data_IF_386592685315
#
_entry.id   IF_386592685315
#
_cell.length_a   1.000
_cell.length_b   1.000
_cell.length_c   1.000
_cell.angle_alpha   90.00
_cell.angle_beta   90.00
_cell.angle_gamma   90.00
#
_symmetry.space_group_name_H-M   'P 1'
#
loop_
_entity.id
_entity.type
_entity.pdbx_description
1 polymer ?
#
# COMPACT_ATOMS: atom_id res chain seq x y z
N UNK A 1 -43.43 -5.15 -92.60
CA UNK A 1 -42.95 -6.45 -92.25
C UNK A 1 -43.50 -7.34 -93.47
N UNK A 2 -44.59 -7.75 -93.81
CA UNK A 2 -45.47 -8.36 -95.05
C UNK A 2 -44.54 -8.01 -96.03
N UNK A 3 -44.11 -7.22 -96.76
CA UNK A 3 -43.33 -6.98 -98.14
C UNK A 3 -41.83 -7.33 -98.15
N UNK A 4 -41.09 -7.64 -96.83
CA UNK A 4 -39.71 -8.48 -96.42
C UNK A 4 -39.77 -9.43 -96.68
N UNK A 5 -41.48 -10.27 -96.22
CA UNK A 5 -41.67 -11.58 -95.96
C UNK A 5 -41.94 -12.41 -98.06
N UNK A 6 -42.60 -11.15 -98.55
CA UNK A 6 -43.14 -11.76 -99.95
C UNK A 6 -41.63 -11.18 -101.11
N UNK A 7 -40.73 -10.50 -100.89
CA UNK A 7 -39.35 -10.36 -101.41
C UNK A 7 -38.53 -11.91 -101.07
N UNK A 8 -39.10 -12.61 -99.77
CA UNK A 8 -38.14 -13.82 -100.09
C UNK A 8 -38.94 -14.95 -100.19
N UNK A 9 -40.20 -15.16 -100.57
CA UNK A 9 -40.73 -16.30 -101.11
C UNK A 9 -40.87 -16.29 -102.29
N UNK A 10 -40.76 -14.82 -103.30
CA UNK A 10 -40.34 -14.91 -104.71
C UNK A 10 -38.68 -14.96 -105.19
N UNK A 11 -38.09 -16.02 -104.50
CA UNK A 11 -36.93 -16.21 -104.88
C UNK A 11 -36.63 -17.83 -105.68
N UNK A 12 -37.02 -17.26 -107.14
CA UNK A 12 -36.60 -18.27 -108.29
C UNK A 12 -35.30 -18.63 -107.92
N UNK A 13 -35.04 -19.73 -107.94
CA UNK A 13 -33.04 -20.18 -108.33
C UNK A 13 -32.29 -19.51 -108.17
N UNK A 14 -31.48 -19.05 -106.78
CA UNK A 14 -30.54 -18.02 -106.89
C UNK A 14 -29.09 -19.34 -107.44
N UNK A 15 -28.65 -18.30 -108.83
CA UNK A 15 -27.89 -18.93 -109.58
C UNK A 15 -26.22 -19.36 -108.29
N UNK A 16 -25.72 -20.12 -108.25
CA UNK A 16 -24.31 -20.49 -107.70
C UNK A 16 -23.42 -19.45 -107.64
N UNK A 17 -23.18 -18.62 -108.15
CA UNK A 17 -22.49 -17.54 -108.27
C UNK A 17 -22.39 -16.37 -107.34
N UNK A 18 -24.32 -16.20 -107.54
CA UNK A 18 -24.75 -15.39 -106.55
C UNK A 18 -24.99 -16.19 -105.00
N UNK A 19 -24.78 -16.82 -104.66
CA UNK A 19 -24.42 -17.58 -103.54
C UNK A 19 -23.59 -17.58 -103.25
N UNK A 20 -22.69 -18.25 -103.29
CA UNK A 20 -21.04 -17.82 -103.18
C UNK A 20 -20.48 -16.18 -103.34
N UNK A 21 -21.31 -15.30 -103.99
CA UNK A 21 -21.12 -13.93 -103.41
C UNK A 21 -22.06 -13.38 -101.93
N UNK A 22 -22.66 -14.18 -101.85
CA UNK A 22 -23.52 -13.75 -100.56
C UNK A 22 -22.82 -14.14 -99.65
N UNK A 23 -22.33 -15.32 -99.89
CA UNK A 23 -21.61 -15.81 -98.62
C UNK A 23 -20.00 -15.49 -98.66
N UNK A 24 -19.85 -15.16 -99.73
CA UNK A 24 -18.18 -14.54 -99.44
C UNK A 24 -18.48 -12.80 -98.72
N UNK A 25 -19.56 -11.93 -98.67
CA UNK A 25 -20.00 -11.23 -97.84
C UNK A 25 -20.24 -11.36 -96.86
N UNK A 26 -21.10 -12.22 -96.28
CA UNK A 26 -21.35 -12.42 -95.07
C UNK A 26 -19.95 -13.45 -94.49
N UNK A 27 -19.23 -13.71 -95.15
CA UNK A 27 -17.93 -14.07 -94.20
C UNK A 27 -16.65 -12.57 -94.15
N UNK A 28 -16.91 -11.99 -95.50
CA UNK A 28 -16.49 -10.77 -95.03
C UNK A 28 -16.97 -9.88 -93.86
N UNK A 29 -18.19 -9.53 -93.57
CA UNK A 29 -19.06 -9.20 -92.53
C UNK A 29 -18.58 -9.55 -91.11
N UNK A 30 -18.53 -10.84 -91.27
CA UNK A 30 -18.40 -12.00 -89.57
C UNK A 30 -16.52 -11.24 -89.45
N UNK A 31 -15.96 -11.62 -90.05
CA UNK A 31 -14.70 -11.28 -89.89
C UNK A 31 -14.29 -9.57 -89.29
N UNK A 32 -14.71 -8.58 -89.92
CA UNK A 32 -15.18 -7.33 -89.30
C UNK A 32 -16.17 -7.43 -88.31
N UNK A 33 -16.89 -8.27 -87.95
CA UNK A 33 -17.58 -8.25 -86.82
C UNK A 33 -16.30 -8.71 -85.88
N UNK A 34 -15.85 -10.13 -86.55
CA UNK A 34 -14.69 -10.47 -85.15
C UNK A 34 -13.37 -9.47 -84.60
N UNK A 35 -13.00 -8.57 -85.71
CA UNK A 35 -11.98 -7.55 -85.65
C UNK A 35 -12.89 -6.11 -84.28
N UNK A 36 -13.76 -5.72 -84.78
CA UNK A 36 -14.20 -4.70 -83.62
C UNK A 36 -14.72 -5.82 -82.19
N UNK A 37 -14.57 -6.81 -82.08
CA UNK A 37 -15.21 -8.06 -80.47
C UNK A 37 -13.49 -7.67 -80.45
N UNK A 38 -12.49 -7.76 -81.20
CA UNK A 38 -11.43 -7.95 -80.32
C UNK A 38 -10.65 -6.86 -80.01
N UNK A 39 -10.89 -5.68 -81.08
CA UNK A 39 -11.06 -3.98 -80.85
C UNK A 39 -11.22 -3.72 -79.24
N UNK A 40 -12.66 -4.36 -79.04
CA UNK A 40 -13.67 -3.88 -77.86
C UNK A 40 -12.83 -4.75 -77.23
N UNK A 41 -12.78 -5.97 -77.03
CA UNK A 41 -11.81 -6.57 -75.76
C UNK A 41 -10.91 -6.17 -75.37
N UNK A 42 -9.77 -5.48 -76.40
CA UNK A 42 -8.36 -4.73 -76.10
C UNK A 42 -8.63 -3.58 -75.44
N UNK A 43 -9.28 -2.48 -75.86
CA UNK A 43 -9.87 -1.19 -75.07
C UNK A 43 -10.10 -1.69 -73.92
N UNK A 44 -11.20 -2.72 -73.45
CA UNK A 44 -11.92 -2.78 -72.25
C UNK A 44 -10.64 -3.61 -71.15
N UNK A 45 -10.22 -4.19 -71.80
CA UNK A 45 -8.80 -4.71 -71.30
C UNK A 45 -7.88 -3.78 -70.71
N UNK A 46 -7.43 -2.71 -71.50
CA UNK A 46 -6.57 -1.55 -71.10
C UNK A 46 -7.05 -0.71 -70.28
N UNK A 47 -8.06 0.04 -70.66
CA UNK A 47 -9.43 0.41 -69.41
C UNK A 47 -9.57 -0.10 -68.03
N UNK A 48 -9.23 -1.43 -67.77
CA UNK A 48 -9.12 -2.38 -66.52
C UNK A 48 -8.32 -2.12 -65.69
N UNK A 49 -7.29 -2.22 -66.70
CA UNK A 49 -5.70 -2.15 -66.20
C UNK A 49 -5.60 -0.89 -65.56
N UNK A 50 -5.70 -0.02 -66.74
CA UNK A 50 -5.52 1.75 -65.88
C UNK A 50 -6.56 1.71 -64.53
N UNK A 51 -7.75 1.25 -64.52
CA UNK A 51 -8.37 1.61 -63.52
C UNK A 51 -8.18 0.79 -62.14
N UNK A 52 -7.64 -0.41 -61.90
CA UNK A 52 -6.73 -0.96 -61.36
C UNK A 52 -5.34 -0.71 -61.21
N UNK A 53 -4.80 0.17 -61.70
CA UNK A 53 -3.42 1.20 -61.25
C UNK A 53 -3.73 2.47 -60.47
N UNK A 54 -4.32 3.20 -61.04
CA UNK A 54 -5.37 4.16 -60.33
C UNK A 54 -6.00 3.59 -58.80
N UNK A 55 -6.51 2.65 -58.59
CA UNK A 55 -6.95 1.95 -57.58
C UNK A 55 -5.76 1.65 -56.70
N UNK A 56 -4.81 1.25 -57.03
CA UNK A 56 -3.57 0.15 -56.13
C UNK A 56 -3.00 1.95 -55.74
N UNK A 57 -2.76 3.12 -56.56
CA UNK A 57 -2.62 4.03 -56.36
C UNK A 57 -3.26 4.86 -54.96
N UNK A 58 -4.40 4.68 -55.04
CA UNK A 58 -5.23 5.09 -54.14
C UNK A 58 -5.50 4.63 -52.53
N UNK A 59 -5.09 2.85 -52.73
CA UNK A 59 -4.71 2.66 -51.62
C UNK A 59 -3.45 2.37 -51.00
N UNK A 60 -2.74 2.63 -51.57
CA UNK A 60 -1.18 3.33 -50.62
C UNK A 60 -1.07 4.84 -50.36
N UNK A 61 -2.15 5.74 -50.80
CA UNK A 61 -2.65 7.03 -49.59
C UNK A 61 -3.56 6.55 -48.98
N UNK A 62 -4.42 5.90 -48.87
CA UNK A 62 -5.48 5.43 -47.82
C UNK A 62 -4.56 5.15 -46.52
N UNK A 63 -3.54 4.08 -47.12
CA UNK A 63 -2.56 3.71 -45.60
C UNK A 63 -1.65 4.39 -45.40
N UNK A 64 -1.44 5.24 -46.51
CA UNK A 64 -0.68 6.25 -45.69
C UNK A 64 -1.02 7.51 -44.46
N UNK A 65 -2.55 7.87 -45.26
CA UNK A 65 -3.62 8.69 -44.25
C UNK A 65 -3.09 7.89 -43.16
N UNK A 66 -3.95 6.48 -42.94
CA UNK A 66 -4.34 6.10 -42.06
C UNK A 66 -2.56 5.55 -40.63
N UNK A 67 -1.58 5.32 -41.42
CA UNK A 67 -0.48 5.41 -41.21
C UNK A 67 -0.41 6.45 -40.18
N UNK A 68 -0.69 8.06 -40.67
CA UNK A 68 0.09 9.05 -40.20
C UNK A 68 -1.07 9.67 -39.03
N UNK A 69 -2.12 9.29 -39.18
CA UNK A 69 -3.93 9.32 -38.64
C UNK A 69 -2.93 8.54 -36.93
N UNK A 70 -2.66 7.29 -37.27
CA UNK A 70 -1.95 6.77 -36.21
C UNK A 70 -0.99 6.79 -35.66
N UNK A 71 0.06 7.69 -36.28
CA UNK A 71 1.40 8.21 -35.78
C UNK A 71 0.80 9.57 -34.32
N UNK A 72 0.15 10.53 -35.41
CA UNK A 72 -0.47 11.37 -34.74
C UNK A 72 -1.16 11.38 -33.55
N UNK A 73 -2.29 10.18 -33.72
CA UNK A 73 -2.77 9.65 -32.48
C UNK A 73 -2.04 9.30 -30.86
N UNK A 74 -1.09 8.84 -31.43
CA UNK A 74 0.46 8.18 -30.53
C UNK A 74 1.01 9.77 -30.35
N UNK A 75 0.82 10.42 -30.99
CA UNK A 75 2.14 11.73 -30.58
C UNK A 75 1.59 12.35 -29.46
N UNK A 76 -0.05 12.31 -29.31
CA UNK A 76 -1.09 13.07 -29.04
C UNK A 76 -1.30 12.91 -27.32
N UNK A 77 -1.40 11.56 -28.18
CA UNK A 77 -1.32 10.29 -26.54
C UNK A 77 -0.32 10.10 -25.60
N UNK A 78 1.03 10.61 -26.25
CA UNK A 78 1.92 10.85 -25.45
C UNK A 78 1.98 11.45 -23.85
N UNK A 79 1.90 10.61 -22.81
CA UNK A 79 1.68 10.46 -21.34
C UNK A 79 3.14 11.20 -20.94
N UNK A 80 3.39 11.98 -21.13
CA UNK A 80 4.85 12.61 -20.36
C UNK A 80 5.24 12.85 -18.79
N UNK A 81 5.93 12.20 -18.28
CA UNK A 81 6.53 11.66 -16.98
C UNK A 81 5.54 13.18 -16.03
N UNK A 82 5.33 14.11 -16.64
CA UNK A 82 5.01 15.55 -15.47
C UNK A 82 3.48 15.75 -14.98
N UNK A 83 2.62 14.35 -16.16
CA UNK A 83 1.42 15.12 -16.18
C UNK A 83 0.35 13.61 -14.93
N UNK A 84 1.88 12.97 -14.42
CA UNK A 84 1.61 11.83 -13.36
C UNK A 84 2.05 12.69 -11.60
N UNK A 85 2.28 14.42 -11.94
CA UNK A 85 3.44 14.44 -10.65
C UNK A 85 1.70 15.45 -10.15
N UNK A 86 1.43 15.13 -8.64
CA UNK A 86 0.39 16.27 -8.19
C UNK A 86 1.60 17.43 -8.05
N UNK A 87 0.86 18.44 -8.52
CA UNK A 87 1.07 19.91 -8.48
C UNK A 87 -0.18 20.85 -7.86
N UNK A 88 0.87 21.47 -7.22
CA UNK A 88 0.22 22.47 -6.31
C UNK A 88 -0.50 23.80 -7.00
N UNK A 89 -1.98 23.67 -6.53
CA UNK A 89 -3.01 24.54 -7.64
C UNK A 89 -2.42 25.68 -8.16
N UNK A 90 -3.25 26.76 -9.55
CA UNK A 90 -2.62 27.38 -10.31
C UNK A 90 -2.69 28.24 -9.13
N UNK A 91 -3.86 28.40 -8.38
CA UNK A 91 -4.34 29.78 -7.38
C UNK A 91 -3.16 29.83 -6.40
N UNK A 92 -2.76 28.31 -5.70
CA UNK A 92 -1.91 28.67 -4.51
C UNK A 92 -0.53 29.01 -5.05
N UNK A 93 0.17 28.13 -6.07
CA UNK A 93 1.05 28.82 -6.80
C UNK A 93 1.27 30.36 -7.57
N UNK A 94 0.07 30.68 -7.94
CA UNK A 94 -0.14 32.54 -7.55
C UNK A 94 -0.02 33.26 -6.77
N UNK A 95 -0.74 32.89 -5.38
CA UNK A 95 -0.47 33.57 -4.19
C UNK A 95 0.95 33.56 -3.91
N UNK A 96 2.01 32.16 -3.66
CA UNK A 96 3.38 32.07 -3.38
C UNK A 96 4.25 32.88 -4.12
N UNK A 97 4.04 32.50 -5.49
CA UNK A 97 4.94 33.40 -6.65
C UNK A 97 4.90 34.81 -7.55
N UNK A 98 3.26 35.33 -7.06
CA UNK A 98 2.86 36.36 -7.69
C UNK A 98 3.40 37.03 -9.28
N UNK A 99 3.83 35.82 -9.91
CA UNK A 99 3.96 35.72 -11.50
C UNK A 99 3.14 35.48 -12.45
N UNK A 100 2.68 36.74 -13.22
CA UNK A 100 1.38 36.74 -14.42
C UNK A 100 2.63 36.39 -15.49
N UNK A 101 2.90 35.00 -15.82
CA UNK A 101 3.78 34.61 -17.01
C UNK A 101 2.54 34.23 -18.11
N UNK A 102 2.88 35.02 -19.37
CA UNK A 102 1.98 34.90 -20.25
C UNK A 102 1.87 33.57 -21.29
N UNK A 103 2.79 33.57 -21.22
CA UNK A 103 3.24 31.87 -21.69
C UNK A 103 2.97 30.69 -20.79
N UNK A 104 2.28 29.59 -21.37
CA UNK A 104 1.72 28.80 -20.55
C UNK A 104 2.49 27.75 -20.53
N UNK A 105 3.54 27.49 -21.75
CA UNK A 105 4.84 26.88 -21.12
C UNK A 105 6.01 26.90 -20.37
N UNK A 106 5.99 28.25 -20.05
CA UNK A 106 7.29 28.75 -19.50
C UNK A 106 6.53 29.03 -18.18
N UNK A 107 5.05 29.06 -17.49
CA UNK A 107 4.17 29.25 -16.28
C UNK A 107 4.11 27.57 -16.08
N UNK A 108 4.16 26.73 -16.96
CA UNK A 108 4.46 24.93 -16.25
C UNK A 108 5.49 24.53 -15.94
N UNK A 109 6.71 24.96 -16.22
CA UNK A 109 8.08 24.96 -16.02
C UNK A 109 8.15 25.39 -15.13
N UNK A 110 8.09 26.47 -15.00
CA UNK A 110 8.28 27.67 -13.67
C UNK A 110 7.03 26.67 -12.22
N UNK A 111 6.62 25.97 -12.34
CA UNK A 111 5.67 25.58 -11.62
C UNK A 111 6.20 24.17 -10.89
N UNK A 112 6.86 23.29 -12.28
CA UNK A 112 7.61 22.05 -11.97
C UNK A 112 8.87 22.82 -11.17
N UNK A 113 9.33 23.89 -11.34
CA UNK A 113 10.87 24.16 -10.87
C UNK A 113 10.76 24.65 -9.64
N UNK A 114 9.62 25.07 -9.31
CA UNK A 114 9.08 25.35 -7.65
C UNK A 114 8.47 24.29 -6.95
N UNK A 115 8.22 23.14 -7.36
CA UNK A 115 7.69 22.00 -6.76
C UNK A 115 8.89 21.26 -6.60
N UNK A 116 9.63 21.22 -7.42
CA UNK A 116 11.05 20.25 -7.20
C UNK A 116 12.00 21.14 -6.20
N UNK A 117 11.92 22.44 -5.87
CA UNK A 117 12.57 23.03 -4.62
C UNK A 117 11.83 22.87 -3.25
N UNK A 118 10.23 22.95 -3.09
CA UNK A 118 9.49 22.51 -2.38
C UNK A 118 10.12 21.23 -1.79
N UNK A 119 9.88 19.86 -2.58
CA UNK A 119 10.00 19.13 -2.20
C UNK A 119 11.37 18.78 -2.03
N UNK A 120 12.47 19.12 -2.54
CA UNK A 120 13.86 18.76 -1.80
C UNK A 120 13.96 19.59 -0.50
N UNK A 121 13.48 20.54 -0.07
CA UNK A 121 13.11 21.34 1.13
C UNK A 121 12.03 20.63 2.03
N UNK A 122 11.22 19.68 1.66
CA UNK A 122 10.55 18.55 2.47
C UNK A 122 11.27 17.65 3.09
N UNK A 123 11.76 17.18 1.96
CA UNK A 123 12.88 15.61 1.99
C UNK A 123 14.02 16.19 2.80
N UNK A 124 14.71 17.32 2.98
CA UNK A 124 15.79 17.90 3.94
C UNK A 124 15.24 17.49 5.45
N UNK A 125 13.95 18.32 5.34
CA UNK A 125 13.42 18.45 6.59
C UNK A 125 13.35 17.14 7.46
N UNK A 126 12.45 16.29 6.48
CA UNK A 126 12.19 14.87 7.13
C UNK A 126 13.25 14.14 7.03
N UNK A 127 14.30 14.03 6.76
CA UNK A 127 15.95 13.23 6.99
C UNK A 127 16.20 14.34 8.33
N UNK A 128 16.63 15.05 8.34
CA UNK A 128 16.64 16.25 9.65
C UNK A 128 15.78 15.66 10.54
N UNK A 129 14.53 15.45 10.42
CA UNK A 129 13.51 14.85 11.99
C UNK A 129 13.53 13.35 11.68
N UNK A 130 13.83 12.52 11.04
CA UNK A 130 14.56 11.41 10.87
C UNK A 130 15.77 11.21 12.12
N UNK A 131 16.90 11.85 11.53
CA UNK A 131 18.15 11.82 12.56
C UNK A 131 17.38 12.13 13.92
N UNK A 132 17.18 12.74 14.14
CA UNK A 132 16.79 13.44 15.44
C UNK A 132 15.68 12.11 16.48
N UNK A 133 14.52 12.14 15.65
CA UNK A 133 14.06 10.83 15.85
C UNK A 133 14.65 9.80 15.89
N UNK A 134 15.83 9.20 15.13
CA UNK A 134 16.98 8.21 15.66
C UNK A 134 18.04 8.40 17.00
N UNK A 135 18.45 9.35 16.79
CA UNK A 135 19.09 10.26 18.29
C UNK A 135 18.55 9.66 19.53
N UNK A 136 17.33 10.43 19.79
CA UNK A 136 15.92 10.07 20.85
C UNK A 136 15.69 8.82 21.08
N UNK A 137 15.58 7.54 19.53
CA UNK A 137 15.30 6.40 19.92
C UNK A 137 16.13 5.51 20.57
N UNK A 138 17.55 6.38 20.25
CA UNK A 138 19.23 5.81 20.61
C UNK A 138 19.36 5.78 22.14
N UNK A 139 18.55 7.16 22.55
CA UNK A 139 19.09 7.55 23.93
C UNK A 139 17.73 6.86 25.01
N UNK A 140 16.69 6.42 24.48
CA UNK A 140 16.02 6.28 24.92
C UNK A 140 16.10 4.65 25.33
N UNK A 141 16.78 4.02 24.11
CA UNK A 141 17.37 2.40 24.44
C UNK A 141 18.36 2.21 25.44
N UNK A 142 19.16 3.06 25.49
CA UNK A 142 20.32 3.08 26.42
C UNK A 142 19.32 3.53 27.53
N UNK A 143 18.91 4.44 27.89
CA UNK A 143 18.20 4.76 29.89
C UNK A 143 17.60 3.31 29.51
N UNK A 144 16.57 3.02 29.01
CA UNK A 144 15.54 1.82 29.41
C UNK A 144 16.72 0.82 29.59
N UNK A 145 17.94 0.36 29.01
CA UNK A 145 19.16 -0.90 28.90
C UNK A 145 18.93 -0.65 30.60
N UNK A 146 19.52 0.52 31.13
CA UNK A 146 20.14 0.63 32.23
C UNK A 146 18.91 1.09 33.56
N UNK A 147 17.42 1.08 33.28
CA UNK A 147 16.99 0.74 34.54
C UNK A 147 16.23 -0.59 33.94
N UNK A 148 16.77 -1.46 33.37
CA UNK A 148 16.46 -2.81 33.36
C UNK A 148 18.02 -3.46 33.97
N UNK A 149 18.80 -3.04 34.06
CA UNK A 149 20.05 -3.55 34.47
C UNK A 149 19.74 -2.94 36.30
N UNK A 150 19.74 -1.52 36.20
CA UNK A 150 19.35 -1.33 37.74
C UNK A 150 18.49 -1.92 38.65
N UNK A 151 16.84 -2.41 37.29
CA UNK A 151 15.70 -3.20 38.40
C UNK A 151 16.21 -4.99 38.50
N UNK A 152 17.33 -5.25 37.26
CA UNK A 152 17.83 -7.26 37.89
C UNK A 152 18.54 -6.66 39.45
N UNK A 153 19.17 -5.54 39.72
CA UNK A 153 20.43 -5.34 41.00
C UNK A 153 19.40 -5.13 42.01
N UNK A 154 18.08 -4.35 41.80
CA UNK A 154 17.03 -4.04 42.79
C UNK A 154 16.39 -5.17 43.28
N UNK A 155 16.39 -6.60 42.62
CA UNK A 155 15.70 -7.79 42.38
C UNK A 155 16.92 -8.92 43.91
N UNK A 156 17.90 -8.51 43.35
CA UNK A 156 19.18 -9.08 44.18
C UNK A 156 19.26 -8.32 45.35
N UNK A 157 19.00 -7.02 45.24
CA UNK A 157 18.97 -6.22 47.12
C UNK A 157 18.29 -7.18 47.90
N UNK A 158 16.44 -6.88 47.01
CA UNK A 158 15.89 -7.91 48.25
C UNK A 158 15.46 -9.12 47.80
N UNK A 159 16.27 -10.01 47.15
CA UNK A 159 16.62 -11.31 47.61
C UNK A 159 17.23 -11.58 49.07
N UNK A 160 18.64 -10.58 49.22
CA UNK A 160 19.55 -10.86 50.08
C UNK A 160 18.77 -10.03 51.07
N UNK A 161 18.35 -9.38 50.99
CA UNK A 161 17.37 -8.47 52.30
C UNK A 161 16.15 -9.46 52.65
N UNK A 162 15.62 -10.01 51.96
CA UNK A 162 14.64 -11.13 52.55
C UNK A 162 15.58 -12.18 53.08
N UNK A 163 16.79 -12.95 52.80
CA UNK A 163 17.75 -14.09 53.02
C UNK A 163 18.44 -13.44 54.51
N UNK A 164 18.75 -11.51 54.93
CA UNK A 164 18.88 -11.28 55.95
C UNK A 164 17.87 -11.05 56.79
N UNK A 165 16.67 -10.86 56.71
CA UNK A 165 15.34 -11.38 57.13
C UNK A 165 15.20 -12.44 57.58
N UNK A 166 15.09 -13.68 57.08
CA UNK A 166 15.23 -14.80 57.62
C UNK A 166 16.12 -15.28 58.68
N UNK A 167 17.30 -14.85 58.55
CA UNK A 167 18.67 -15.24 59.70
C UNK A 167 17.85 -14.03 61.18
N UNK A 168 17.52 -12.86 60.84
CA UNK A 168 17.08 -12.28 61.84
C UNK A 168 16.01 -12.83 62.46
N UNK A 169 14.72 -12.99 61.52
CA UNK A 169 13.81 -13.83 62.53
C UNK A 169 13.91 -15.04 63.00
N UNK A 170 15.21 -16.17 62.85
CA UNK A 170 15.63 -17.33 63.34
C UNK A 170 16.34 -16.93 64.43
N UNK A 171 17.44 -15.54 64.66
CA UNK A 171 17.88 -15.11 65.99
C UNK A 171 16.82 -14.57 66.55
N UNK A 172 15.93 -14.19 66.30
CA UNK A 172 14.71 -13.42 67.19
C UNK A 172 14.27 -14.61 68.11
N UNK A 173 13.95 -15.69 67.19
CA UNK A 173 13.12 -16.90 68.16
C UNK A 173 14.13 -17.56 68.40
N UNK A 174 16.17 -17.98 68.76
CA UNK A 174 16.39 -18.49 69.56
C UNK A 174 16.96 -16.84 70.58
N UNK A 175 16.96 -15.77 70.57
CA UNK A 175 16.87 -15.13 71.39
C UNK A 175 15.79 -15.42 72.18
N UNK A 176 14.44 -15.27 71.93
CA UNK A 176 13.63 -15.40 72.96
C UNK A 176 13.42 -17.00 73.43
N UNK A 177 13.94 -18.17 72.52
CA UNK A 177 14.31 -19.69 73.57
C UNK A 177 15.15 -19.24 74.67
N UNK A 178 16.52 -18.66 74.53
CA UNK A 178 17.31 -18.44 75.22
C UNK A 178 16.52 -17.93 76.63
N UNK A 179 16.21 -16.82 76.64
CA UNK A 179 15.54 -16.73 77.69
C UNK A 179 14.15 -17.23 78.46
N UNK A 180 13.36 -17.98 77.27
CA UNK A 180 12.96 -19.28 77.90
C UNK A 180 13.60 -19.93 78.72
N UNK A 181 14.76 -20.70 78.17
CA UNK A 181 15.72 -21.83 78.78
C UNK A 181 16.18 -21.23 80.11
N UNK A 182 17.07 -20.05 79.98
CA UNK A 182 17.60 -18.88 81.24
C UNK A 182 16.75 -18.76 81.99
N UNK A 183 14.86 -18.85 81.90
CA UNK A 183 13.81 -18.48 82.85
C UNK A 183 13.85 -20.07 83.22
N UNK A 184 13.35 -20.93 82.56
CA UNK A 184 13.55 -22.41 83.69
C UNK A 184 14.45 -22.77 84.44
N UNK A 185 15.85 -22.67 83.94
CA UNK A 185 16.65 -23.24 84.34
C UNK A 185 16.82 -22.41 85.66
N UNK A 186 16.58 -21.41 85.81
CA UNK A 186 16.40 -20.65 86.95
C UNK A 186 15.21 -20.90 87.99
N UNK A 187 14.26 -21.65 87.54
CA UNK A 187 13.07 -22.45 88.54
C UNK A 187 13.49 -23.31 88.38
N UNK A 188 14.30 -24.33 87.74
CA UNK A 188 14.91 -25.87 88.00
C UNK A 188 16.03 -25.60 89.01
N UNK A 189 16.86 -24.77 89.09
CA UNK A 189 17.62 -24.47 90.25
C UNK A 189 17.38 -23.94 91.21
N UNK A 190 16.16 -23.47 91.28
CA UNK A 190 15.46 -22.89 92.50
C UNK A 190 14.72 -24.02 92.82
N UNK A 191 14.11 -25.49 92.35
CA UNK A 191 13.65 -26.71 92.34
C UNK A 191 14.68 -27.56 93.25
N UNK A 192 15.68 -27.95 92.58
CA UNK A 192 16.78 -28.57 93.59
C UNK A 192 17.28 -27.95 94.62
N UNK A 193 16.50 -26.79 95.00
CA UNK A 193 17.35 -25.91 96.14
C UNK A 193 15.90 -26.08 97.11
N UNK A 194 14.96 -26.83 97.08
CA UNK A 194 13.88 -26.74 97.86
C UNK A 194 12.90 -27.91 98.01
N UNK A 195 13.56 -28.84 98.60
CA UNK A 195 13.24 -29.98 99.16
C UNK A 195 14.03 -30.18 100.95
N UNK A 196 14.59 -29.12 101.20
CA UNK A 196 14.81 -29.28 102.73
C UNK A 196 14.94 -27.74 103.13
N UNK A 197 13.58 -27.48 103.50
CA UNK A 197 13.46 -26.97 105.02
C UNK A 197 11.43 -26.42 104.50
N UNK A 198 10.74 -27.46 105.03
CA UNK A 198 9.41 -27.24 105.45
C UNK A 198 9.10 -26.34 106.92
N UNK A 199 8.92 -24.86 106.82
CA UNK A 199 8.37 -24.40 107.94
C UNK A 199 6.62 -23.79 107.50
N UNK A 200 5.89 -24.70 108.03
CA UNK A 200 4.50 -24.01 107.91
C UNK A 200 4.48 -22.61 109.42
N UNK A 201 4.22 -21.24 108.35
CA UNK A 201 3.88 -20.40 109.59
C UNK A 201 1.96 -19.64 109.06
N UNK A 202 1.06 -20.59 109.28
CA UNK A 202 -0.36 -19.90 109.40
C UNK A 202 -0.29 -18.59 110.23
N UNK A 203 -1.08 -17.51 108.99
CA UNK A 203 -2.62 -16.65 109.83
C UNK A 203 -2.65 -15.81 109.12
N UNK A 204 -3.86 -15.74 108.37
CA UNK A 204 -5.58 -15.01 108.26
C UNK A 204 -4.70 -12.94 107.90
N UNK A 205 -6.01 -12.71 107.45
CA UNK A 205 -6.95 -12.42 107.13
C UNK A 205 -7.72 -11.24 105.74
N UNK A 206 -8.47 -11.15 105.81
CA UNK A 206 -9.42 -9.65 104.96
C UNK A 206 -8.87 -9.73 103.31
N UNK A 207 -9.88 -9.24 102.82
CA UNK A 207 -11.42 -9.36 102.70
C UNK A 207 -11.78 -8.65 101.06
N UNK A 208 -12.52 -9.06 100.54
CA UNK A 208 -13.52 -8.39 99.00
C UNK A 208 -12.63 -7.55 98.31
N UNK A 209 -12.60 -7.70 97.18
CA UNK A 209 -14.25 -7.08 96.47
C UNK A 209 -14.40 -7.76 95.06
N UNK A 210 -15.60 -7.89 94.75
CA UNK A 210 -16.09 -8.61 93.68
C UNK A 210 -15.95 -7.56 91.80
N UNK A 211 -15.73 -8.77 90.83
CA UNK A 211 -16.51 -9.24 89.37
C UNK A 211 -17.20 -7.62 89.06
N UNK A 212 -17.41 -7.91 87.79
CA UNK A 212 -17.04 -8.29 86.33
C UNK A 212 -16.59 -7.61 85.39
N UNK A 213 -15.99 -8.46 83.94
CA UNK A 213 -16.00 -8.87 82.87
C UNK A 213 -16.43 -7.29 81.82
N UNK A 214 -15.73 -7.67 80.53
CA UNK A 214 -16.37 -7.29 79.59
C UNK A 214 -16.46 -5.90 78.54
N UNK A 215 -16.18 -6.62 77.29
CA UNK A 215 -16.45 -5.54 76.20
C UNK A 215 -15.43 -4.84 75.39
N UNK A 216 -14.41 -4.61 74.65
CA UNK A 216 -15.39 -4.45 73.00
C UNK A 216 -15.29 -2.99 72.20
N UNK A 217 -14.49 -2.66 71.33
CA UNK A 217 -14.32 -1.49 70.32
C UNK A 217 -13.65 -0.65 70.72
N UNK A 218 -12.54 0.24 69.87
CA UNK A 218 -12.88 -0.04 68.51
C UNK A 218 -11.34 1.13 67.88
N UNK A 219 -11.07 0.39 66.63
CA UNK A 219 -11.10 1.94 65.62
C UNK A 219 -10.35 2.76 65.90
N UNK A 220 -9.52 3.24 65.47
CA UNK A 220 -8.89 4.43 65.36
C UNK A 220 -7.96 4.09 64.02
N UNK A 221 -8.53 4.75 62.72
CA UNK A 221 -8.16 5.04 61.64
C UNK A 221 -8.04 6.67 61.66
N UNK A 222 -6.54 7.06 61.56
CA UNK A 222 -6.47 8.56 61.27
C UNK A 222 -4.41 8.57 60.29
N UNK A 223 -4.54 9.06 59.14
CA UNK A 223 -4.97 9.92 58.37
C UNK A 223 -4.82 10.14 57.31
N UNK A 224 -4.58 9.82 55.79
CA UNK A 224 -3.96 10.49 54.51
C UNK A 224 -3.50 11.88 55.19
N UNK A 225 -2.21 12.25 54.37
CA UNK A 225 -2.46 13.43 53.72
C UNK A 225 -0.86 13.77 53.31
N UNK A 226 -1.02 13.31 52.06
CA UNK A 226 -0.02 13.90 51.11
C UNK A 226 1.01 13.41 50.18
#
# INVERSE_FOLDING_TARGET
MEQLQQSLETTGSISLPQKVALLSHLKALNRDSSSVIRQSKQAAAHQAQLSDGVHAQVQNLLYERRHLEQEIERCRNFETSFDKVPLVSLDEYRKLNGGKEEDEHVLMLNRLKFELRTRQELNDHRNQLQEVRSSINSENNQTKNSLEDLDSDLDKFVDFAKGIQSKLNKLDKVWDKESEEESEERKESKNELKDDNDIEIDQANEADNHRPQDTNSGEDQRMDTN
#
